data_IF_526836013440
#
_entry.id   IF_526836013440
#
_cell.length_a   1.000
_cell.length_b   1.000
_cell.length_c   1.000
_cell.angle_alpha   90.00
_cell.angle_beta   90.00
_cell.angle_gamma   90.00
#
_symmetry.space_group_name_H-M   'P 1'
#
loop_
_entity.id
_entity.type
_entity.pdbx_description
1 polymer ?
#
# COMPACT_ATOMS: atom_id res chain seq x y z
N UNK A 1 6.02 -4.96 0.36
CA UNK A 1 5.10 -4.45 1.49
C UNK A 1 4.85 -3.19 1.26
N UNK A 2 3.82 -2.54 1.66
CA UNK A 2 3.13 -1.34 1.98
C UNK A 2 3.08 -1.32 3.16
N UNK A 3 3.64 -0.70 4.29
CA UNK A 3 3.22 0.09 5.60
C UNK A 3 2.02 1.48 6.00
N UNK A 4 1.85 1.13 6.51
CA UNK A 4 1.06 2.09 7.18
C UNK A 4 0.76 2.25 8.08
N UNK A 5 1.07 3.67 8.07
CA UNK A 5 1.55 4.45 9.72
C UNK A 5 0.10 4.89 10.32
N UNK A 6 0.25 5.01 12.09
CA UNK A 6 -1.10 5.79 12.48
C UNK A 6 -1.45 6.93 12.15
N UNK A 7 -0.55 7.79 11.63
CA UNK A 7 -0.54 8.75 11.00
C UNK A 7 -1.40 8.93 9.79
N UNK A 8 -1.03 7.56 9.18
CA UNK A 8 -1.37 7.33 7.51
C UNK A 8 -0.48 8.01 6.48
N UNK A 9 1.02 7.73 6.92
CA UNK A 9 1.87 8.17 6.28
C UNK A 9 2.32 6.60 5.99
N UNK A 10 2.71 6.44 4.25
CA UNK A 10 2.82 5.19 3.66
C UNK A 10 4.79 4.94 3.45
N UNK A 11 4.86 4.22 4.26
CA UNK A 11 6.40 3.62 3.69
C UNK A 11 6.56 2.39 3.05
N UNK A 12 7.16 2.57 2.17
CA UNK A 12 7.47 1.43 1.01
C UNK A 12 9.10 1.68 0.69
N UNK A 13 10.06 0.38 0.82
CA UNK A 13 11.45 0.67 0.80
C UNK A 13 12.02 1.21 2.23
N UNK A 14 11.92 1.93 2.72
CA UNK A 14 11.72 2.84 3.67
C UNK A 14 11.88 4.18 3.07
N UNK A 15 11.16 4.04 2.35
CA UNK A 15 10.78 5.73 1.81
C UNK A 15 9.50 5.86 2.35
N UNK A 16 9.18 7.54 2.93
CA UNK A 16 7.77 7.72 3.29
C UNK A 16 6.96 8.00 1.93
N UNK A 17 5.96 7.73 1.55
CA UNK A 17 5.74 8.04 -0.08
C UNK A 17 4.06 8.97 0.27
N UNK A 18 3.58 9.68 -0.74
CA UNK A 18 2.28 10.14 -0.95
C UNK A 18 1.83 9.15 -1.76
N UNK A 19 0.05 9.83 -1.48
CA UNK A 19 -0.99 8.49 -2.64
C UNK A 19 -0.51 8.59 -3.71
N UNK A 20 -0.18 9.76 -4.52
CA UNK A 20 0.40 9.71 -5.65
C UNK A 20 1.49 8.70 -6.12
N UNK A 21 2.71 9.47 -5.63
CA UNK A 21 3.90 8.80 -5.80
C UNK A 21 3.89 7.06 -4.91
N UNK A 22 2.87 6.43 -4.29
CA UNK A 22 2.67 4.95 -4.35
C UNK A 22 1.99 4.51 -5.34
N UNK A 23 0.83 5.13 -5.70
CA UNK A 23 -0.05 4.76 -7.16
C UNK A 23 0.94 5.15 -8.22
N UNK A 24 2.18 5.77 -8.43
CA UNK A 24 2.83 5.86 -10.23
C UNK A 24 3.79 4.50 -9.59
N UNK A 25 4.02 4.21 -8.16
CA UNK A 25 5.23 2.89 -8.28
C UNK A 25 4.25 2.02 -8.55
N UNK A 26 3.40 1.49 -7.78
CA UNK A 26 2.17 0.34 -8.37
C UNK A 26 1.88 0.00 -9.28
N UNK A 27 1.41 1.29 -10.30
CA UNK A 27 1.05 1.22 -11.82
C UNK A 27 2.53 0.61 -12.86
N UNK A 28 3.32 1.01 -11.97
CA UNK A 28 4.66 0.85 -12.81
C UNK A 28 5.15 -1.07 -12.50
N UNK A 29 5.07 -1.33 -11.18
CA UNK A 29 4.82 -2.58 -10.77
C UNK A 29 3.87 -3.47 -11.12
N UNK A 30 2.79 -3.46 -11.68
CA UNK A 30 1.96 -4.26 -12.46
C UNK A 30 2.20 -3.98 -13.75
N UNK A 31 2.72 -3.27 -14.66
CA UNK A 31 3.36 -3.53 -16.03
C UNK A 31 4.17 -4.31 -16.20
N UNK A 32 5.31 -4.62 -15.00
CA UNK A 32 6.70 -5.17 -14.94
C UNK A 32 6.02 -6.91 -14.46
N UNK A 33 5.14 -6.73 -13.36
CA UNK A 33 4.85 -7.69 -12.89
C UNK A 33 3.43 -7.97 -12.40
N UNK A 34 2.63 -8.53 -13.39
CA UNK A 34 1.12 -8.70 -13.44
C UNK A 34 0.99 -9.50 -12.01
N UNK A 35 1.39 -10.52 -11.75
CA UNK A 35 1.38 -11.37 -10.58
C UNK A 35 1.24 -11.37 -9.08
N UNK A 36 2.33 -9.62 -9.28
CA UNK A 36 3.17 -9.49 -7.91
C UNK A 36 2.26 -9.59 -6.46
N UNK A 37 1.78 -10.03 -5.80
CA UNK A 37 1.39 -9.41 -4.37
C UNK A 37 1.71 -8.25 -3.94
N UNK A 38 0.69 -7.89 -3.45
CA UNK A 38 0.78 -6.46 -2.82
C UNK A 38 0.34 -6.95 -0.99
N UNK A 39 1.35 -6.53 -0.35
CA UNK A 39 1.25 -6.94 1.45
C UNK A 39 1.12 -5.70 2.06
N UNK A 40 -0.20 -5.13 2.18
CA UNK A 40 -0.63 -3.87 3.62
C UNK A 40 -0.75 -4.19 4.57
N UNK A 41 0.67 -3.64 5.23
CA UNK A 41 0.81 -3.50 6.90
C UNK A 41 0.74 -2.60 7.47
N UNK A 42 -1.01 -2.41 8.06
CA UNK A 42 -1.54 -1.64 8.63
C UNK A 42 -0.82 -1.21 10.52
N UNK A 43 -0.45 -0.78 11.29
CA UNK A 43 -0.14 -0.88 12.56
C UNK A 43 -0.99 -0.86 13.45
N UNK A 44 -1.57 -1.79 14.04
CA UNK A 44 -2.67 -2.08 15.02
C UNK A 44 -3.65 -1.29 15.71
N UNK A 45 -2.89 0.35 16.56
CA UNK A 45 -3.75 1.14 16.63
C UNK A 45 -4.36 2.31 15.33
N UNK A 46 -3.81 1.73 14.16
CA UNK A 46 -4.06 2.99 13.55
C UNK A 46 -5.64 2.73 12.88
N UNK A 47 -5.74 3.86 11.86
CA UNK A 47 -7.06 4.16 11.72
C UNK A 47 -7.59 3.51 10.56
N UNK A 48 -8.75 3.29 10.67
CA UNK A 48 -8.93 1.76 9.65
C UNK A 48 -9.31 2.55 7.70
N UNK A 49 -9.41 3.74 8.31
CA UNK A 49 -9.60 5.05 6.67
C UNK A 49 -8.36 4.58 6.07
N UNK A 50 -6.86 4.63 6.73
CA UNK A 50 -5.58 4.64 6.21
C UNK A 50 -5.47 3.56 5.50
N UNK A 51 -5.59 1.95 6.10
CA UNK A 51 -5.54 0.68 5.31
C UNK A 51 -6.67 0.96 3.90
N UNK A 52 -7.66 1.64 3.84
CA UNK A 52 -8.94 1.39 3.24
C UNK A 52 -8.54 2.55 1.95
N UNK A 53 -7.43 3.37 2.27
CA UNK A 53 -7.24 4.82 1.36
C UNK A 53 -6.02 3.72 0.19
N UNK A 54 -4.99 3.22 1.44
CA UNK A 54 -4.25 2.04 0.34
C UNK A 54 -4.64 1.11 -0.50
N UNK A 55 -5.59 0.69 -0.11
CA UNK A 55 -6.67 -0.45 -0.95
C UNK A 55 -7.21 -0.30 -1.85
N UNK A 56 -7.48 1.21 -2.09
CA UNK A 56 -8.04 2.02 -3.20
C UNK A 56 -7.15 2.54 -4.23
N UNK A 57 -6.02 2.99 -3.72
CA UNK A 57 -4.76 3.40 -4.45
C UNK A 57 -4.32 2.08 -5.02
N UNK A 58 -4.15 0.59 -4.11
CA UNK A 58 -3.91 -0.44 -5.10
C UNK A 58 -4.95 -1.06 -6.35
N UNK A 59 -6.27 -0.78 -5.59
CA UNK A 59 -7.25 -0.78 -7.06
C UNK A 59 -7.08 0.42 -8.55
N UNK A 60 -6.77 1.29 -8.00
CA UNK A 60 -6.72 2.27 -9.54
C UNK A 60 -5.70 1.60 -9.64
N UNK A 61 -4.56 1.39 -9.46
CA UNK A 61 -2.97 1.07 -10.16
C UNK A 61 -2.90 -0.40 -10.72
N UNK A 62 -4.63 -1.14 -10.45
CA UNK A 62 -4.64 -2.20 -11.18
C UNK A 62 -4.03 -3.73 -10.48
N UNK A 63 -3.72 -3.31 -9.09
CA UNK A 63 -3.39 -4.47 -8.31
C UNK A 63 -4.56 -5.56 -8.25
N UNK A 64 -4.67 -6.41 -8.47
CA UNK A 64 -5.72 -7.78 -8.08
C UNK A 64 -5.25 -8.49 -6.94
N UNK A 65 -3.79 -8.43 -6.49
CA UNK A 65 -3.31 -9.26 -5.66
C UNK A 65 -2.95 -8.86 -4.14
N UNK A 66 -3.80 -9.10 -3.49
CA UNK A 66 -3.50 -7.98 -2.15
C UNK A 66 -3.65 -8.81 -1.19
N UNK A 67 -2.77 -8.36 0.09
CA UNK A 67 -2.86 -9.63 1.11
C UNK A 67 -2.53 -8.37 2.96
N UNK A 68 -3.27 -8.82 3.55
CA UNK A 68 -3.03 -7.86 4.77
C UNK A 68 -1.94 -8.30 5.90
N UNK A 69 -1.45 -7.93 6.69
CA UNK A 69 -0.81 -7.50 7.33
C UNK A 69 -1.19 -6.71 8.88
N UNK A 70 -1.02 -7.07 10.38
CA UNK A 70 -0.72 -5.95 11.12
C UNK A 70 1.02 -5.84 11.78
N UNK A 71 1.07 -4.62 11.65
CA UNK A 71 2.51 -4.51 12.75
C UNK A 71 1.68 -4.05 14.16
N UNK A 72 2.37 -4.37 14.94
CA UNK A 72 2.60 -4.33 16.61
C UNK A 72 3.47 -2.84 17.10
#
# INVERSE_FOLDING_TARGET
>A
VVNVKTDGSVIVNRRTMTGSELGDLLQNLVKLYPEQAVVIRGDEGGAYKNVVNVLNICSEAGITNVAFATAK
#
